data_IF_805403414837
#
_entry.id   IF_805403414837
#
_cell.length_a   1.000
_cell.length_b   1.000
_cell.length_c   1.000
_cell.angle_alpha   90.00
_cell.angle_beta   90.00
_cell.angle_gamma   90.00
#
_symmetry.space_group_name_H-M   'P 1'
#
loop_
_entity.id
_entity.type
_entity.pdbx_description
1 polymer ?
#
# COMPACT_ATOMS: atom_id res chain seq x y z
N UNK A 1 3.06 8.38 -1.35
CA UNK A 1 1.47 7.88 -1.37
C UNK A 1 0.44 8.18 -2.57
N UNK A 2 -0.12 7.40 -2.91
CA UNK A 2 -1.23 8.11 -3.95
C UNK A 2 -2.78 8.32 -3.35
N UNK A 3 -3.26 9.68 -3.78
CA UNK A 3 -4.01 10.46 -3.22
C UNK A 3 -5.16 9.47 -3.44
N UNK A 4 -5.21 8.84 -4.03
CA UNK A 4 -6.57 8.12 -4.53
C UNK A 4 -7.01 6.74 -3.74
N UNK A 5 -5.77 6.82 -3.15
CA UNK A 5 -5.64 5.35 -2.59
C UNK A 5 -5.81 5.63 -1.35
N UNK A 6 -4.80 7.49 -0.29
CA UNK A 6 -5.08 7.22 0.56
C UNK A 6 -5.75 6.64 1.61
N UNK A 7 -6.95 7.29 1.66
CA UNK A 7 -8.04 6.57 2.52
C UNK A 7 -8.06 5.53 2.84
N UNK A 8 -7.93 4.40 1.95
CA UNK A 8 -8.00 2.78 1.82
C UNK A 8 -6.80 2.20 2.60
N UNK A 9 -5.63 3.53 2.71
CA UNK A 9 -4.02 2.72 3.35
C UNK A 9 -4.30 3.34 4.71
N UNK A 10 -4.66 4.33 5.29
CA UNK A 10 -4.44 5.14 6.75
C UNK A 10 -4.95 4.06 7.95
N UNK A 11 -3.88 4.12 8.87
CA UNK A 11 -4.66 3.53 10.02
C UNK A 11 -6.22 4.16 10.60
N UNK A 12 -6.78 3.24 11.10
CA UNK A 12 -6.69 1.81 11.80
C UNK A 12 -6.70 0.92 11.07
N UNK A 13 -5.43 -0.27 11.63
CA UNK A 13 -5.37 -1.47 10.37
C UNK A 13 -6.91 -2.20 9.81
N UNK A 14 -7.97 -1.76 10.63
CA UNK A 14 -9.66 -2.29 10.32
C UNK A 14 -10.02 -1.42 10.53
N UNK A 15 -11.31 -0.95 9.59
CA UNK A 15 -11.65 -2.15 8.56
C UNK A 15 -10.81 -1.92 7.55
N UNK A 16 -10.54 -3.37 7.38
CA UNK A 16 -9.64 -2.99 5.54
C UNK A 16 -10.74 -2.83 4.46
N UNK A 17 -11.13 -1.33 3.63
CA UNK A 17 -12.04 -1.25 2.94
C UNK A 17 -11.64 -1.13 1.52
N UNK A 18 -12.39 -2.25 0.92
CA UNK A 18 -12.35 -2.22 -0.97
C UNK A 18 -12.16 -0.77 -1.59
N UNK A 19 -10.73 -1.04 -2.42
CA UNK A 19 -10.05 0.58 -2.68
C UNK A 19 -11.30 0.63 -3.96
N UNK A 20 -11.47 1.55 -4.44
CA UNK A 20 -12.28 2.14 -5.42
C UNK A 20 -11.15 2.01 -7.02
N UNK A 21 -12.07 1.47 -8.25
CA UNK A 21 -11.73 1.12 -9.43
C UNK A 21 -10.57 2.20 -9.86
N UNK A 22 -10.96 3.34 -9.71
CA UNK A 22 -9.42 5.44 -9.74
C UNK A 22 -8.51 4.62 -8.44
N UNK A 23 -8.65 4.44 -7.57
CA UNK A 23 -7.52 3.93 -7.21
C UNK A 23 -6.76 2.56 -7.50
N UNK A 24 -7.03 1.19 -7.91
CA UNK A 24 -6.66 0.39 -8.61
C UNK A 24 -5.80 0.71 -10.17
N UNK A 25 -6.80 2.15 -11.15
CA UNK A 25 -6.04 2.40 -12.22
C UNK A 25 -4.64 2.87 -11.71
N UNK A 26 -4.62 3.88 -10.98
CA UNK A 26 -3.57 4.27 -10.43
C UNK A 26 -2.20 4.02 -10.23
N UNK A 27 -2.77 2.88 -8.99
CA UNK A 27 -2.33 1.59 -8.77
C UNK A 27 -1.17 1.21 -9.61
N UNK A 28 -2.14 0.40 -10.36
CA UNK A 28 -1.48 -0.42 -11.23
C UNK A 28 -0.12 0.74 -12.63
N UNK A 29 -1.04 1.42 -12.66
CA UNK A 29 0.67 2.18 -13.29
C UNK A 29 1.26 3.12 -12.53
N UNK A 30 1.26 3.22 -11.18
CA UNK A 30 2.13 2.83 -10.44
C UNK A 30 4.11 2.89 -10.31
N UNK A 31 4.63 3.39 -10.14
CA UNK A 31 6.25 3.22 -9.61
C UNK A 31 6.44 2.99 -8.20
N UNK A 32 6.22 1.26 -7.75
CA UNK A 32 6.15 1.27 -6.34
C UNK A 32 7.54 1.55 -5.86
N UNK A 33 8.67 1.31 -6.78
CA UNK A 33 9.52 1.36 -6.04
C UNK A 33 9.99 2.89 -5.59
N UNK A 34 9.60 3.72 -6.73
CA UNK A 34 9.86 5.10 -5.94
C UNK A 34 8.82 5.59 -5.06
N UNK A 35 7.44 5.01 -5.00
CA UNK A 35 6.55 5.17 -4.20
C UNK A 35 6.88 4.83 -2.63
N UNK A 36 8.14 3.29 -2.26
CA UNK A 36 8.21 2.93 -1.19
C UNK A 36 10.00 3.82 -0.78
N UNK A 37 10.45 4.55 -1.71
CA UNK A 37 11.82 5.20 -1.62
C UNK A 37 11.37 6.75 -0.38
N UNK A 38 9.91 6.78 -1.10
CA UNK A 38 9.17 8.05 -0.40
C UNK A 38 8.69 8.08 1.02
N UNK A 39 8.36 6.29 1.49
CA UNK A 39 8.36 5.75 2.56
C UNK A 39 8.94 6.21 4.33
N UNK A 40 8.81 6.57 4.62
CA UNK A 40 9.44 7.02 6.20
C UNK A 40 8.73 6.64 7.27
N UNK A 41 9.42 6.25 8.80
CA UNK A 41 8.96 5.86 9.59
C UNK A 41 8.01 6.92 10.26
N UNK A 42 7.77 8.11 9.68
CA UNK A 42 6.73 9.15 9.95
C UNK A 42 5.50 8.66 8.90
N UNK A 43 5.77 8.05 8.10
CA UNK A 43 4.32 8.24 6.91
C UNK A 43 3.78 6.54 7.56
N UNK A 44 4.61 6.09 7.86
CA UNK A 44 4.26 4.62 7.98
C UNK A 44 3.04 4.75 9.70
N UNK A 45 3.41 5.89 10.60
CA UNK A 45 3.00 6.50 11.49
C UNK A 45 0.99 6.77 10.98
N UNK A 46 1.11 6.90 9.82
CA UNK A 46 -0.14 7.94 8.95
C UNK A 46 -0.79 6.85 8.48
N UNK A 47 0.12 6.05 7.32
CA UNK A 47 -0.55 4.84 6.60
C UNK A 47 0.04 3.43 7.28
N UNK A 48 -1.19 2.83 7.12
CA UNK A 48 -1.17 1.34 7.82
C UNK A 48 -0.49 0.44 6.60
N UNK A 49 0.90 0.15 6.52
CA UNK A 49 1.35 -0.98 5.72
C UNK A 49 0.75 -2.21 5.35
N UNK A 50 0.05 -2.38 6.15
CA UNK A 50 -0.96 -3.68 6.05
C UNK A 50 -1.76 -3.50 5.08
N UNK A 51 -2.31 -2.35 5.16
CA UNK A 51 -3.58 -1.78 4.22
C UNK A 51 -3.10 -1.41 2.94
N UNK A 52 -2.12 -0.89 3.11
CA UNK A 52 -1.55 -1.25 1.58
C UNK A 52 -0.80 -2.04 0.89
N UNK A 53 -0.86 -3.51 1.65
CA UNK A 53 -0.55 -4.66 1.30
C UNK A 53 -2.01 -5.33 0.67
N UNK A 54 -2.99 -5.24 1.47
CA UNK A 54 -4.32 -5.17 0.79
C UNK A 54 -4.41 -4.33 -0.41
N UNK A 55 -4.51 -3.05 -0.74
CA UNK A 55 -5.08 -2.73 -1.58
C UNK A 55 -4.01 -3.23 -3.01
N UNK A 56 -2.87 -3.43 -2.49
CA UNK A 56 -2.01 -4.05 -3.90
C UNK A 56 -2.67 -5.16 -4.07
N UNK A 57 -2.61 -6.39 -3.08
CA UNK A 57 -3.38 -7.49 -3.44
C UNK A 57 -5.09 -7.24 -4.66
N UNK A 58 -5.52 -6.56 -3.59
CA UNK A 58 -6.79 -6.47 -4.37
C UNK A 58 -6.66 -6.19 -5.68
N UNK A 59 -5.85 -4.90 -5.98
CA UNK A 59 -5.84 -4.46 -7.19
C UNK A 59 -4.92 -4.83 -8.00
N UNK A 60 -4.56 -6.16 -7.83
CA UNK A 60 -3.82 -7.38 -8.58
C UNK A 60 -2.06 -7.04 -9.35
N UNK A 61 -1.72 -6.24 -8.48
CA UNK A 61 -0.38 -5.54 -8.42
C UNK A 61 0.43 -5.61 -6.74
N UNK A 62 0.68 -7.07 -6.53
CA UNK A 62 1.11 -7.14 -5.52
C UNK A 62 2.21 -6.80 -4.90
N UNK A 63 2.28 -7.20 -3.59
CA UNK A 63 4.11 -7.10 -3.44
C UNK A 63 4.93 -8.21 -3.15
N UNK A 64 6.20 -8.42 -4.00
CA UNK A 64 6.52 -9.80 -3.93
C UNK A 64 7.19 -9.72 -2.37
N UNK A 65 7.35 -11.64 -2.33
CA UNK A 65 7.49 -11.83 -1.00
C UNK A 65 9.12 -11.33 -0.20
N UNK A 66 9.11 -10.34 1.18
CA UNK A 66 9.98 -9.92 1.59
C UNK A 66 10.45 -8.65 0.99
N UNK A 67 9.66 -8.05 -0.14
CA UNK A 67 9.59 -6.74 -0.59
C UNK A 67 9.87 -5.34 0.37
N UNK A 68 10.46 -5.03 0.91
CA UNK A 68 10.63 -4.01 1.56
C UNK A 68 9.85 -2.19 0.97
N UNK A 69 9.47 -1.54 1.90
CA UNK A 69 9.21 -0.04 1.52
C UNK A 69 9.14 0.78 2.70
N UNK A 70 10.11 1.60 2.51
CA UNK A 70 10.62 2.09 3.88
C UNK A 70 11.61 1.07 4.88
N UNK A 71 10.35 1.16 6.30
CA UNK A 71 11.13 0.26 7.52
C UNK A 71 10.22 -1.25 7.23
N UNK A 72 9.24 -1.14 6.20
CA UNK A 72 8.29 -2.25 6.63
C UNK A 72 8.45 -2.96 5.58
N UNK A 73 8.60 -4.68 5.96
CA UNK A 73 8.82 -5.51 4.85
C UNK A 73 7.54 -6.58 4.99
N UNK A 74 7.23 -6.62 3.24
CA UNK A 74 5.93 -7.46 3.31
C UNK A 74 6.07 -8.68 3.69
N UNK A 75 4.45 -9.35 4.01
CA UNK A 75 5.19 -10.80 4.16
C UNK A 75 4.37 -11.80 3.04
N UNK A 76 4.60 -12.93 3.03
CA UNK A 76 4.22 -13.13 1.58
C UNK A 76 2.72 -13.27 2.04
N UNK A 77 2.01 -13.36 0.47
CA UNK A 77 0.53 -13.56 0.33
C UNK A 77 0.26 -14.61 1.06
N UNK A 78 -0.76 -14.62 1.86
CA UNK A 78 -1.49 -16.09 2.84
C UNK A 78 -2.40 -15.81 1.47
#
# INVERSE_FOLDING_TARGET
MIKECAKYQKWPANPKLDPSDACCTVWQKANIPCLCAGVTKEKEKIYCMEKVGYVANFCKKPFPHGYKCGSYTFPPLA
#
